data_IF_257190959411
#
_entry.id   IF_257190959411
#
_cell.length_a   1.000
_cell.length_b   1.000
_cell.length_c   1.000
_cell.angle_alpha   90.00
_cell.angle_beta   90.00
_cell.angle_gamma   90.00
#
_symmetry.space_group_name_H-M   'P 1'
#
loop_
_entity.id
_entity.type
_entity.pdbx_description
1 polymer ?
#
# COMPACT_ATOMS: atom_id res chain seq x y z
N UNK A 1 -6.54 15.54 10.36
CA UNK A 1 -4.96 15.52 9.15
C UNK A 1 -5.01 16.58 8.39
N UNK A 2 -4.06 17.02 7.98
CA UNK A 2 -4.16 18.33 6.75
C UNK A 2 -4.26 17.13 5.74
N UNK A 3 -4.29 17.97 4.59
CA UNK A 3 -4.30 17.09 2.87
C UNK A 3 -2.65 16.96 3.06
N UNK A 4 -1.90 18.07 3.21
CA UNK A 4 -0.33 17.79 3.06
C UNK A 4 0.46 17.03 3.50
N UNK A 5 -0.56 17.09 4.75
CA UNK A 5 0.13 15.66 5.51
C UNK A 5 0.26 14.23 5.18
N UNK A 6 -1.56 14.26 5.25
CA UNK A 6 -1.82 12.83 4.23
C UNK A 6 -0.82 12.07 3.23
N UNK A 7 -0.91 13.30 2.33
CA UNK A 7 0.17 12.81 0.76
C UNK A 7 1.39 12.34 1.27
N UNK A 8 1.88 14.19 2.15
CA UNK A 8 3.25 13.51 2.73
C UNK A 8 3.81 12.18 3.11
N UNK A 9 2.78 12.07 4.07
CA UNK A 9 3.27 10.56 4.78
C UNK A 9 3.06 9.64 4.22
N UNK A 10 2.07 9.57 2.88
CA UNK A 10 1.97 8.21 2.44
C UNK A 10 3.20 8.57 1.41
N UNK A 11 3.19 9.34 0.79
CA UNK A 11 4.72 9.38 -0.17
C UNK A 11 5.91 8.65 0.75
N UNK A 12 6.38 9.11 1.96
CA UNK A 12 7.32 8.54 3.10
C UNK A 12 7.63 6.82 2.69
N UNK A 13 5.94 6.58 3.20
CA UNK A 13 5.62 5.14 3.29
C UNK A 13 5.96 4.33 1.72
N UNK A 14 6.11 5.10 0.58
CA UNK A 14 6.01 4.30 -0.58
C UNK A 14 7.54 4.86 -1.28
N UNK A 15 8.38 5.03 -0.43
CA UNK A 15 9.35 5.10 -0.42
C UNK A 15 10.23 4.45 0.38
N UNK A 16 9.89 4.00 1.82
CA UNK A 16 10.11 2.98 1.94
C UNK A 16 9.88 1.52 1.91
N UNK A 17 8.21 1.55 1.29
CA UNK A 17 8.13 0.67 0.06
C UNK A 17 9.12 0.40 -1.17
N UNK A 18 8.96 1.26 -1.74
CA UNK A 18 10.54 0.97 -2.89
C UNK A 18 11.61 0.11 -2.25
N UNK A 19 11.72 0.67 -1.19
CA UNK A 19 13.26 0.53 -0.65
C UNK A 19 13.39 -1.32 -0.24
N UNK A 20 12.44 -1.47 -0.30
CA UNK A 20 11.90 -2.93 0.59
C UNK A 20 11.65 -3.84 -1.05
N UNK A 21 11.95 -3.23 -2.36
CA UNK A 21 11.87 -3.79 -3.04
C UNK A 21 12.66 -4.81 -3.68
N UNK A 22 12.79 -5.86 -4.46
CA UNK A 22 13.99 -6.59 -4.79
C UNK A 22 14.20 -6.60 -6.14
N UNK A 23 13.22 -6.26 -6.74
CA UNK A 23 13.77 -6.34 -8.66
C UNK A 23 12.56 -5.30 -8.45
N UNK A 24 13.05 -4.18 -10.04
CA UNK A 24 13.21 -3.12 -10.54
C UNK A 24 12.02 -2.74 -11.30
N UNK A 25 10.77 -3.37 -11.19
CA UNK A 25 9.92 -3.48 -12.16
C UNK A 25 8.86 -3.11 -10.46
N UNK A 26 8.77 -3.83 -8.86
CA UNK A 26 8.08 -3.41 -8.48
C UNK A 26 8.76 -2.32 -7.59
N UNK A 27 9.85 -1.76 -7.47
CA UNK A 27 10.54 -0.84 -7.06
C UNK A 27 9.74 0.91 -8.59
N UNK A 28 9.47 0.41 -9.56
CA UNK A 28 8.96 1.10 -10.98
C UNK A 28 7.66 1.62 -10.45
N UNK A 29 6.66 0.45 -10.16
CA UNK A 29 4.98 0.45 -9.53
C UNK A 29 5.08 1.40 -8.26
N UNK A 30 5.82 1.02 -7.09
CA UNK A 30 6.29 2.34 -6.40
C UNK A 30 6.58 3.35 -6.24
N UNK A 31 7.36 4.17 -7.12
CA UNK A 31 7.44 5.11 -7.97
C UNK A 31 7.02 5.48 -8.28
N UNK A 32 5.43 4.91 -9.02
CA UNK A 32 4.63 5.93 -9.81
C UNK A 32 3.28 6.13 -8.92
N UNK A 33 3.46 4.71 -7.90
CA UNK A 33 2.22 5.31 -6.95
C UNK A 33 2.57 6.32 -5.89
N UNK A 34 4.12 6.60 -5.80
CA UNK A 34 4.80 7.90 -5.07
C UNK A 34 4.18 8.89 -5.54
N UNK A 35 4.70 9.29 -7.23
CA UNK A 35 4.46 10.37 -7.99
C UNK A 35 2.76 10.79 -7.82
N UNK A 36 1.74 9.55 -7.67
CA UNK A 36 0.85 9.84 -7.82
C UNK A 36 0.12 10.74 -6.98
N UNK A 37 0.45 9.60 -5.31
CA UNK A 37 0.37 10.67 -3.97
C UNK A 37 1.13 11.99 -3.60
N UNK A 38 2.10 12.51 -4.62
CA UNK A 38 2.35 13.87 -5.00
C UNK A 38 1.73 14.83 -5.24
N UNK A 39 0.57 13.90 -6.61
CA UNK A 39 0.00 14.98 -7.53
C UNK A 39 -1.38 15.11 -7.59
N UNK A 40 -1.68 13.69 -6.97
CA UNK A 40 -3.18 13.44 -6.81
C UNK A 40 -4.35 14.60 -6.26
N UNK A 41 -5.09 14.86 -6.03
CA UNK A 41 -6.00 15.17 -4.87
C UNK A 41 -6.35 14.37 -3.68
N UNK A 42 -6.80 14.62 -2.86
CA UNK A 42 -7.50 13.87 -1.56
C UNK A 42 -7.94 12.68 -2.03
N UNK A 43 -9.28 13.00 -2.84
CA UNK A 43 -10.06 12.08 -2.78
C UNK A 43 -9.73 10.38 -3.67
N UNK A 44 -8.56 10.48 -4.60
CA UNK A 44 -7.75 9.48 -4.82
C UNK A 44 -6.83 9.22 -4.25
N UNK A 45 -6.19 9.73 -2.79
CA UNK A 45 -5.37 8.46 -2.13
C UNK A 45 -5.79 7.63 -1.31
N UNK A 46 -7.35 7.40 -1.83
CA UNK A 46 -7.90 6.15 -1.24
C UNK A 46 -7.50 5.13 -2.49
N UNK A 47 -7.31 5.15 -3.49
CA UNK A 47 -6.98 4.12 -4.98
C UNK A 47 -5.72 4.21 -4.32
N UNK A 48 -4.10 4.95 -4.27
CA UNK A 48 -3.29 5.02 -4.36
C UNK A 48 -3.08 3.85 -3.04
N UNK A 49 -3.44 3.87 -1.69
CA UNK A 49 -3.68 3.21 -0.46
C UNK A 49 -3.82 2.04 -0.75
N UNK A 50 -4.39 1.58 -1.56
CA UNK A 50 -5.36 0.38 -1.77
C UNK A 50 -4.50 -0.27 -2.75
N UNK A 51 -3.77 0.14 -3.73
CA UNK A 51 -3.12 -0.32 -5.02
C UNK A 51 -1.56 -0.56 -4.12
N UNK A 52 -0.90 0.29 -3.03
CA UNK A 52 0.04 0.57 -2.83
C UNK A 52 0.23 -1.20 -1.99
N UNK A 53 -0.89 -1.37 -1.08
CA UNK A 53 -0.73 -2.40 -0.20
C UNK A 53 -0.90 -3.97 -0.97
N UNK A 54 -1.97 -3.79 -2.09
CA UNK A 54 -2.09 -4.70 -2.96
C UNK A 54 -0.01 -4.95 -4.06
N UNK A 55 0.48 -3.65 -4.05
CA UNK A 55 1.78 -4.22 -4.83
C UNK A 55 3.00 -4.51 -3.03
N UNK A 56 2.91 -4.43 -2.87
CA UNK A 56 3.19 -4.89 -1.11
C UNK A 56 3.22 -6.13 -1.00
N UNK A 57 1.33 -6.47 -1.17
CA UNK A 57 1.57 -8.22 -0.64
C UNK A 57 1.98 -9.07 -1.93
N UNK A 58 2.19 -8.89 -2.71
CA UNK A 58 2.77 -8.90 -4.02
C UNK A 58 3.90 -9.08 -3.86
N UNK A 59 4.92 -8.21 -3.61
CA UNK A 59 6.05 -8.70 -3.14
C UNK A 59 6.29 -9.18 -2.37
N UNK A 60 5.39 -9.30 -0.93
CA UNK A 60 5.64 -10.48 -0.09
C UNK A 60 5.26 -11.55 -0.43
N UNK A 61 5.26 -11.83 -0.95
CA UNK A 61 4.13 -13.41 -2.11
C UNK A 61 5.58 -13.67 -2.87
N UNK A 62 6.08 -13.03 -3.56
CA UNK A 62 7.18 -13.36 -4.31
C UNK A 62 8.53 -13.61 -3.68
N UNK A 63 8.79 -12.65 -2.49
CA UNK A 63 10.01 -12.89 -1.18
C UNK A 63 9.73 -14.71 -1.27
N UNK A 64 8.42 -15.02 -0.35
CA UNK A 64 8.05 -16.02 0.10
C UNK A 64 8.13 -17.05 -1.03
N UNK A 65 7.86 -17.27 -2.05
CA UNK A 65 8.07 -18.05 -3.12
C UNK A 65 9.13 -18.37 -3.38
N UNK A 66 10.28 -17.11 -3.19
CA UNK A 66 12.15 -17.76 -3.82
C UNK A 66 12.45 -17.86 -2.57
N UNK A 67 11.96 -18.24 -1.25
CA UNK A 67 12.91 -18.33 0.53
C UNK A 67 13.48 -17.20 0.85
N UNK A 68 12.86 -15.86 0.00
CA UNK A 68 13.86 -14.58 0.73
C UNK A 68 13.28 -14.17 1.76
N UNK A 69 13.16 -14.86 3.00
CA UNK A 69 13.19 -14.33 4.22
C UNK A 69 13.44 -13.04 4.70
N UNK A 70 14.68 -12.40 4.35
CA UNK A 70 14.95 -10.94 4.82
C UNK A 70 14.37 -9.98 4.09
N UNK A 71 14.06 -10.67 2.80
CA UNK A 71 13.66 -9.44 1.91
C UNK A 71 11.95 -9.51 2.40
N UNK A 72 11.64 -10.48 2.49
CA UNK A 72 10.10 -10.89 3.17
C UNK A 72 10.00 -9.71 4.27
N UNK A 73 10.38 -10.02 5.31
CA UNK A 73 10.67 -9.19 7.02
C UNK A 73 10.33 -7.60 6.32
N UNK A 74 11.99 -7.40 5.36
CA UNK A 74 11.47 -5.65 5.27
C UNK A 74 10.50 -5.21 4.82
N UNK A 75 9.92 -6.16 3.57
CA UNK A 75 8.21 -5.99 2.87
C UNK A 75 7.34 -6.09 3.87
N UNK A 76 7.15 -7.06 4.49
CA UNK A 76 5.84 -7.06 5.79
C UNK A 76 6.05 -5.91 6.51
N UNK A 77 7.37 -5.42 7.02
CA UNK A 77 7.53 -4.35 7.81
C UNK A 77 7.06 -3.19 7.09
N UNK A 78 7.26 -2.89 5.80
CA UNK A 78 7.06 -1.98 5.33
C UNK A 78 5.36 -1.88 4.89
N UNK A 79 4.68 -2.99 4.30
CA UNK A 79 3.79 -3.22 4.41
C UNK A 79 2.66 -2.96 5.61
N UNK A 80 3.11 -3.55 6.64
CA UNK A 80 2.10 -3.02 8.48
C UNK A 80 2.37 -2.05 8.37
N UNK A 81 3.35 -0.80 7.85
CA UNK A 81 3.11 0.87 8.42
C UNK A 81 2.18 1.52 7.51
N UNK A 82 2.02 0.89 6.17
CA UNK A 82 1.18 1.34 5.20
C UNK A 82 -0.25 1.15 5.68
N UNK A 83 -0.49 -0.20 6.01
CA UNK A 83 -1.69 -0.44 6.34
C UNK A 83 -2.23 0.20 7.11
N UNK A 84 -1.25 0.44 8.69
CA UNK A 84 -1.55 1.47 9.61
C UNK A 84 -1.95 2.48 9.39
N UNK A 85 -0.99 3.10 8.92
CA UNK A 85 -1.54 4.46 8.42
C UNK A 85 -2.62 4.66 7.57
N UNK A 86 -3.17 3.80 6.63
CA UNK A 86 -4.33 3.70 5.62
C UNK A 86 -5.64 3.66 6.52
N UNK A 87 -5.38 2.83 7.68
CA UNK A 87 -5.98 2.55 8.79
C UNK A 87 -6.52 4.03 9.17
N UNK A 88 -5.34 4.40 10.31
CA UNK A 88 -5.33 5.89 11.02
C UNK A 88 -6.25 6.88 10.20
N UNK A 89 -5.79 7.26 9.40
CA UNK A 89 -5.98 8.40 7.91
C UNK A 89 -7.38 7.82 7.31
N UNK A 90 -8.28 6.95 7.42
CA UNK A 90 -9.57 6.80 6.98
C UNK A 90 -9.33 6.52 5.56
N UNK A 91 -8.50 5.91 4.83
CA UNK A 91 -8.33 5.92 3.81
C UNK A 91 -8.39 4.12 3.46
N UNK A 92 -8.33 3.35 4.45
CA UNK A 92 -8.78 1.90 4.33
C UNK A 92 -10.24 1.74 5.16
N UNK A 93 -10.69 2.54 5.44
CA UNK A 93 -11.75 2.52 6.33
C UNK A 93 -13.54 2.46 5.33
N UNK A 94 -13.72 1.15 4.87
CA UNK A 94 -14.79 1.27 3.85
C UNK A 94 -14.56 -0.38 2.91
N UNK A 95 -13.04 -0.97 3.09
CA UNK A 95 -13.32 -2.17 1.80
C UNK A 95 -13.85 -3.60 3.07
N UNK A 96 -15.61 -3.55 3.34
CA UNK A 96 -16.18 -4.83 3.29
C UNK A 96 -15.80 -5.87 2.84
N UNK A 97 -14.89 -6.22 3.16
CA UNK A 97 -14.68 -7.97 3.07
C UNK A 97 -15.83 -8.97 3.68
N UNK A 98 -16.45 -9.26 2.30
CA UNK A 98 -17.87 -9.84 2.99
C UNK A 98 -18.93 -9.61 3.04
N UNK A 99 -20.38 -9.16 2.42
CA UNK A 99 -21.12 -9.43 2.74
C UNK A 99 -21.75 -10.52 1.70
N UNK A 100 -22.30 -12.06 2.18
CA UNK A 100 -23.18 -12.41 1.64
C UNK A 100 -24.46 -11.83 0.50
N UNK A 101 -24.91 -12.11 -0.08
CA UNK A 101 -26.08 -11.74 -1.18
C UNK A 101 -27.50 -12.02 -0.67
N UNK A 102 -27.59 -11.04 0.61
CA UNK A 102 -29.61 -11.03 0.81
C UNK A 102 -30.17 -11.82 0.29
N UNK A 103 -30.44 -13.00 0.44
CA UNK A 103 -32.11 -13.62 -0.22
C UNK A 103 -33.00 -13.25 -0.05
N UNK A 104 -33.48 -12.58 -1.09
CA UNK A 104 -34.83 -11.93 -0.57
C UNK A 104 -35.64 -13.11 -1.19
N UNK A 105 -36.49 -13.29 -0.39
CA UNK A 105 -37.74 -14.38 -0.53
C UNK A 105 -38.02 -14.88 -1.42
#
# INVERSE_FOLDING_TARGET
MTQQYLAGELSLLLAQLRAAATDEASARDVFGLRREAETLPLSALVSVTIRAIARADLMCWDSVARGDTAAFDRQAAAAAKLHEFGVCAGLLAGVSLSQPPSSKR
#
